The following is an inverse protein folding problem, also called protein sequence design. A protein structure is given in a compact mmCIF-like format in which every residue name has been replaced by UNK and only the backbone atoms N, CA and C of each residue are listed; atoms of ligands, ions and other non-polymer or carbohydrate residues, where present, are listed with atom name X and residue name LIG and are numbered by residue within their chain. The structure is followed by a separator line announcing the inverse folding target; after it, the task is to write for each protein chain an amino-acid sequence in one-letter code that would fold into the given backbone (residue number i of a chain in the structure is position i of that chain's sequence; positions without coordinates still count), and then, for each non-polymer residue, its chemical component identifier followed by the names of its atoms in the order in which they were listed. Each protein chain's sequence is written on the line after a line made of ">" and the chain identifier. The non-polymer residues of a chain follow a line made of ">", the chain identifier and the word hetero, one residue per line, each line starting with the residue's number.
data_IF_820536027669
#
_entry.id   IF_820536027669
#
_cell.length_a   1.000
_cell.length_b   1.000
_cell.length_c   1.000
_cell.angle_alpha   90.00
_cell.angle_beta   90.00
_cell.angle_gamma   90.00
#
_symmetry.space_group_name_H-M   'P 1'
#
loop_
_entity.id
_entity.type
_entity.pdbx_description
1 polymer ?
#
# COMPACT_ATOMS: atom_id res chain seq x y z
N UNK A 1 -32.27 -13.97 10.05
CA UNK A 1 -30.89 -13.66 10.30
C UNK A 1 -29.98 -14.24 8.91
N UNK A 2 -29.02 -13.65 8.23
CA UNK A 2 -28.52 -14.45 7.28
C UNK A 2 -27.89 -15.39 7.77
N UNK A 3 -27.85 -16.69 7.21
CA UNK A 3 -26.74 -17.60 7.26
C UNK A 3 -25.47 -17.46 7.17
N UNK A 4 -25.31 -16.60 6.13
CA UNK A 4 -23.87 -16.46 6.04
C UNK A 4 -23.12 -15.15 6.62
N UNK A 5 -23.74 -14.61 7.86
CA UNK A 5 -23.26 -13.50 8.81
C UNK A 5 -23.37 -12.10 8.01
N UNK A 6 -22.88 -11.12 8.19
CA UNK A 6 -22.71 -9.41 7.91
C UNK A 6 -21.86 -9.34 6.69
N UNK A 7 -20.46 -10.40 6.91
CA UNK A 7 -19.28 -9.55 6.61
C UNK A 7 -18.65 -10.84 5.42
N UNK A 8 -18.72 -11.69 5.78
CA UNK A 8 -18.81 -13.02 4.44
C UNK A 8 -19.07 -13.04 2.91
N UNK A 9 -20.46 -12.05 3.12
CA UNK A 9 -21.12 -11.62 1.70
C UNK A 9 -20.12 -11.27 0.87
N UNK A 10 -19.62 -10.23 1.64
CA UNK A 10 -18.86 -9.14 0.70
C UNK A 10 -17.36 -9.47 0.66
N UNK A 11 -16.46 -10.05 1.26
CA UNK A 11 -15.82 -10.47 1.72
C UNK A 11 -15.59 -11.45 -0.12
N UNK A 12 -16.88 -12.78 0.12
CA UNK A 12 -16.75 -13.81 -1.47
C UNK A 12 -16.94 -12.76 -2.54
N UNK A 13 -18.02 -11.84 -2.30
CA UNK A 13 -18.02 -11.06 -3.78
C UNK A 13 -16.84 -10.23 -4.08
N UNK A 14 -16.18 -9.56 -2.72
CA UNK A 14 -14.94 -9.07 -3.56
C UNK A 14 -13.84 -9.92 -4.23
N UNK A 15 -13.53 -11.22 -3.59
CA UNK A 15 -12.56 -12.17 -4.16
C UNK A 15 -12.80 -12.53 -5.64
N UNK A 16 -14.36 -12.71 -5.54
CA UNK A 16 -14.75 -13.01 -7.01
C UNK A 16 -14.58 -11.29 -7.80
N UNK A 17 -14.82 -10.26 -7.84
CA UNK A 17 -14.55 -9.14 -8.37
C UNK A 17 -13.33 -9.30 -8.85
N UNK A 18 -12.20 -9.47 -7.73
CA UNK A 18 -11.00 -9.19 -7.75
C UNK A 18 -10.29 -10.77 -9.32
N UNK A 19 -11.01 -11.91 -9.00
CA UNK A 19 -10.28 -12.54 -9.81
C UNK A 19 -11.07 -12.49 -11.53
N UNK A 20 -12.19 -11.93 -11.08
CA UNK A 20 -13.07 -11.01 -12.59
C UNK A 20 -11.86 -10.07 -13.27
N UNK A 21 -11.53 -9.15 -12.54
CA UNK A 21 -10.74 -8.14 -12.85
C UNK A 21 -9.30 -8.19 -13.32
N UNK A 22 -8.82 -9.53 -12.69
CA UNK A 22 -7.39 -9.91 -12.81
C UNK A 22 -7.04 -10.71 -14.08
N UNK A 23 -8.66 -11.63 -14.48
CA UNK A 23 -8.86 -11.88 -15.69
C UNK A 23 -8.58 -11.41 -16.89
N UNK A 24 -9.58 -9.92 -17.00
CA UNK A 24 -9.75 -9.02 -17.80
C UNK A 24 -8.55 -8.39 -18.21
N UNK A 25 -7.78 -8.08 -16.86
CA UNK A 25 -6.27 -7.53 -16.96
C UNK A 25 -5.09 -8.28 -17.79
N UNK A 26 -5.27 -9.64 -17.76
CA UNK A 26 -4.94 -10.87 -17.56
C UNK A 26 -4.74 -10.97 -19.41
N UNK A 27 -5.61 -10.99 -20.15
CA UNK A 27 -6.02 -11.54 -21.31
C UNK A 27 -6.86 -9.83 -22.14
N UNK A 28 -6.00 -9.05 -21.30
CA UNK A 28 -6.94 -7.81 -22.38
C UNK A 28 -6.58 -7.76 -23.29
N UNK A 29 -5.14 -8.37 -24.03
CA UNK A 29 -4.40 -8.62 -25.17
C UNK A 29 -5.08 -9.29 -26.12
N UNK A 30 -5.76 -10.71 -25.89
CA UNK A 30 -6.35 -11.39 -26.65
C UNK A 30 -7.75 -10.91 -26.87
N UNK A 31 -8.31 -11.12 -26.10
CA UNK A 31 -9.72 -9.86 -25.85
C UNK A 31 -10.34 -9.00 -26.96
N UNK A 32 -8.43 -8.05 -26.89
CA UNK A 32 -8.44 -6.85 -28.12
C UNK A 32 -8.56 -7.38 -29.56
N UNK A 33 -7.37 -8.24 -29.35
CA UNK A 33 -7.38 -8.95 -30.31
C UNK A 33 -8.42 -9.93 -31.12
N UNK A 34 -9.12 -10.88 -30.21
CA UNK A 34 -11.07 -11.04 -30.60
C UNK A 34 -11.90 -10.14 -31.28
N UNK A 35 -11.45 -8.88 -30.32
CA UNK A 35 -12.08 -7.65 -30.06
C UNK A 35 -12.36 -7.18 -31.86
N UNK A 36 -10.74 -7.48 -32.45
CA UNK A 36 -10.35 -6.88 -33.94
C UNK A 36 -8.94 -5.82 -33.98
N UNK A 37 -8.51 -5.88 -32.87
CA UNK A 37 -7.31 -5.02 -32.26
C UNK A 37 -6.39 -5.71 -33.62
N UNK A 38 -5.46 -4.82 -34.46
CA UNK A 38 -4.29 -5.64 -35.38
C UNK A 38 -3.05 -6.21 -34.34
N UNK A 39 -2.57 -7.35 -34.78
CA UNK A 39 -1.41 -7.91 -33.75
C UNK A 39 -0.37 -7.41 -33.78
N UNK A 40 -0.17 -6.79 -35.15
CA UNK A 40 1.38 -5.72 -34.76
C UNK A 40 1.60 -4.44 -34.80
N UNK A 41 0.50 -3.67 -34.59
CA UNK A 41 0.22 -2.35 -34.94
C UNK A 41 0.11 -1.48 -33.95
N UNK A 42 0.51 -0.56 -33.35
CA UNK A 42 -0.03 -0.09 -32.09
C UNK A 42 -0.41 1.03 -32.61
N UNK A 43 -1.45 1.98 -31.83
CA UNK A 43 -1.93 1.92 -30.71
C UNK A 43 -3.11 0.40 -30.77
N UNK A 44 -3.29 -0.47 -29.59
CA UNK A 44 -4.36 -1.92 -29.48
C UNK A 44 -5.77 -1.19 -28.54
N UNK A 45 -6.52 -0.18 -29.14
CA UNK A 45 -7.43 0.68 -28.75
C UNK A 45 -8.62 -0.10 -27.65
N UNK A 46 -8.84 -1.54 -28.18
CA UNK A 46 -9.78 -2.42 -27.72
C UNK A 46 -8.96 -3.54 -26.34
N UNK A 47 -7.81 -3.32 -27.14
CA UNK A 47 -7.33 -3.92 -25.38
C UNK A 47 -6.83 -2.97 -24.23
N UNK A 48 -6.67 -1.30 -24.91
CA UNK A 48 -6.34 -0.58 -23.33
C UNK A 48 -7.99 -0.70 -22.64
N UNK A 49 -9.18 -0.52 -23.96
CA UNK A 49 -10.13 -0.32 -22.56
C UNK A 49 -11.08 -1.88 -21.65
N UNK A 50 -10.44 -2.60 -22.29
CA UNK A 50 -10.49 -4.09 -21.21
C UNK A 50 -9.31 -3.72 -20.61
N UNK A 51 -8.30 -3.42 -20.81
CA UNK A 51 -7.25 -3.45 -19.26
C UNK A 51 -7.90 -1.90 -18.02
N UNK A 52 -8.27 -1.24 -18.98
CA UNK A 52 -9.18 -0.28 -18.35
C UNK A 52 -9.80 -0.37 -17.16
N UNK A 53 -10.92 -1.41 -17.94
CA UNK A 53 -11.84 -1.61 -17.23
C UNK A 53 -12.08 -2.33 -16.08
N UNK A 54 -11.08 -3.60 -16.52
CA UNK A 54 -10.08 -4.41 -15.30
C UNK A 54 -10.27 -3.87 -14.31
N UNK A 55 -9.00 -3.11 -14.71
CA UNK A 55 -7.99 -2.28 -13.86
C UNK A 55 -9.22 -1.36 -12.75
N UNK A 56 -10.18 -0.40 -13.19
CA UNK A 56 -11.09 -0.41 -12.59
C UNK A 56 -11.91 -0.98 -11.42
N UNK A 57 -12.43 -2.29 -12.06
CA UNK A 57 -12.74 -3.22 -11.47
C UNK A 57 -12.11 -3.62 -10.24
N UNK A 58 -10.84 -3.95 -10.52
CA UNK A 58 -9.77 -4.56 -9.51
C UNK A 58 -9.35 -3.36 -8.35
N UNK A 59 -9.33 -2.27 -8.62
CA UNK A 59 -9.72 -1.06 -7.93
C UNK A 59 -10.86 -1.35 -6.24
N UNK A 60 -12.07 -1.36 -7.13
CA UNK A 60 -13.11 -1.21 -6.40
C UNK A 60 -13.06 -2.41 -5.45
N UNK A 61 -12.72 -3.90 -6.05
CA UNK A 61 -12.96 -5.26 -5.88
C UNK A 61 -11.61 -5.08 -4.30
N UNK A 62 -10.57 -4.56 -4.59
CA UNK A 62 -9.73 -4.13 -3.95
C UNK A 62 -9.92 -3.82 -2.18
N UNK A 63 -10.60 -2.53 -2.92
CA UNK A 63 -11.25 -1.47 -1.68
C UNK A 63 -12.51 -2.42 -1.20
N UNK A 64 -13.45 -3.29 -1.63
CA UNK A 64 -14.13 -3.91 -0.94
C UNK A 64 -13.90 -5.46 -0.38
N UNK A 65 -13.07 -5.54 -0.42
CA UNK A 65 -12.19 -6.54 0.21
C UNK A 65 -11.46 -6.61 1.62
N UNK A 66 -10.89 -5.48 1.01
CA UNK A 66 -9.93 -4.93 2.58
C UNK A 66 -10.13 -4.48 3.86
N UNK A 67 -11.57 -3.15 3.33
CA UNK A 67 -12.55 -2.94 4.67
C UNK A 67 -13.36 -4.07 5.38
N UNK A 68 -14.14 -4.72 5.00
CA UNK A 68 -14.52 -5.99 5.67
C UNK A 68 -13.68 -7.15 6.36
N UNK A 69 -12.10 -7.42 5.64
CA UNK A 69 -11.69 -8.00 5.86
C UNK A 69 -10.95 -7.55 7.61
N UNK A 70 -10.49 -6.26 7.32
CA UNK A 70 -9.91 -5.85 8.50
C UNK A 70 -10.97 -5.68 9.48
N UNK A 71 -12.23 -5.40 9.57
CA UNK A 71 -13.43 -5.36 10.29
C UNK A 71 -13.60 -6.20 10.88
N UNK A 72 -13.07 -7.36 10.35
CA UNK A 72 -13.88 -9.10 10.49
C UNK A 72 -12.58 -9.69 11.70
N UNK A 73 -11.37 -8.60 11.41
CA UNK A 73 -10.17 -9.38 12.11
C UNK A 73 -10.20 -8.03 13.45
N UNK A 74 -11.07 -7.38 13.47
CA UNK A 74 -11.28 -6.49 14.52
C UNK A 74 -12.72 -6.92 15.46
N UNK A 75 -14.12 -7.42 14.78
CA UNK A 75 -14.82 -7.67 15.39
C UNK A 75 -14.37 -9.62 15.95
N UNK A 76 -13.23 -9.72 15.47
CA UNK A 76 -12.66 -11.41 15.94
C UNK A 76 -12.15 -11.07 17.38
N UNK A 77 -11.18 -9.76 16.78
CA UNK A 77 -10.14 -9.28 18.60
C UNK A 77 -11.30 -8.17 19.85
N UNK A 78 -12.11 -8.09 19.26
CA UNK A 78 -13.31 -7.66 20.60
C UNK A 78 -12.93 -6.70 21.36
N UNK A 79 -13.08 -5.98 22.50
CA UNK A 79 -12.43 -4.91 23.17
C UNK A 79 -11.34 -5.24 23.53
N UNK A 80 -10.43 -6.04 23.59
CA UNK A 80 -8.86 -6.50 23.68
C UNK A 80 -8.14 -5.94 22.90
N UNK A 81 -7.44 -4.53 22.99
CA UNK A 81 -6.45 -4.07 22.56
C UNK A 81 -5.22 -5.06 22.27
N UNK A 82 -4.93 -5.60 23.21
CA UNK A 82 -3.60 -6.39 22.34
C UNK A 82 -3.60 -7.41 21.56
N UNK A 83 -5.16 -8.16 21.44
CA UNK A 83 -5.34 -9.04 20.08
C UNK A 83 -5.78 -8.11 18.57
N UNK A 84 -5.97 -6.79 18.92
CA UNK A 84 -6.30 -6.18 17.91
C UNK A 84 -4.90 -5.57 17.49
N UNK A 85 -4.48 -5.34 18.13
CA UNK A 85 -2.64 -4.72 18.01
C UNK A 85 -2.04 -6.41 17.74
N UNK A 86 -2.20 -7.13 17.72
CA UNK A 86 -1.13 -8.29 17.35
C UNK A 86 -2.34 -8.87 15.90
N UNK A 87 -3.91 -8.60 15.50
CA UNK A 87 -4.04 -8.70 14.90
C UNK A 87 -3.83 -7.56 13.29
N UNK A 88 -3.59 -6.59 13.66
CA UNK A 88 -3.24 -6.09 12.89
C UNK A 88 -1.79 -6.48 12.20
N UNK A 89 -0.83 -6.62 13.47
CA UNK A 89 0.26 -7.02 12.70
C UNK A 89 0.53 -8.09 12.01
N UNK A 90 -0.10 -9.24 12.04
CA UNK A 90 -0.54 -10.75 11.16
C UNK A 90 -1.06 -9.86 9.83
N UNK A 91 -1.69 -8.98 9.53
CA UNK A 91 -2.06 -8.49 8.81
C UNK A 91 -1.26 -7.84 7.57
N UNK A 92 -1.00 -7.23 8.51
CA UNK A 92 0.49 -6.75 7.75
C UNK A 92 1.48 -7.43 7.27
N UNK A 93 1.82 -8.26 8.02
CA UNK A 93 3.01 -9.51 7.78
C UNK A 93 2.12 -10.23 6.81
N UNK A 94 1.04 -10.41 6.21
CA UNK A 94 1.01 -11.52 5.53
C UNK A 94 0.26 -10.79 4.34
N UNK A 95 0.03 -9.68 3.98
CA UNK A 95 0.41 -8.14 2.92
C UNK A 95 1.99 -8.52 2.65
N UNK A 96 2.87 -8.44 3.46
CA UNK A 96 4.60 -8.32 3.23
C UNK A 96 4.46 -9.57 2.40
N UNK A 97 4.04 -10.97 3.30
CA UNK A 97 4.26 -12.21 2.40
C UNK A 97 3.24 -12.01 1.29
N UNK A 98 2.34 -11.84 0.44
CA UNK A 98 1.39 -11.40 -0.88
C UNK A 98 2.55 -10.93 -1.88
N UNK A 99 3.03 -9.68 -0.91
CA UNK A 99 4.20 -8.55 -1.89
C UNK A 99 5.17 -9.52 -1.96
N UNK A 100 5.89 -10.00 -1.47
CA UNK A 100 7.30 -11.08 -1.81
C UNK A 100 6.74 -12.22 -2.75
N UNK A 101 5.34 -12.78 -2.80
CA UNK A 101 5.27 -13.90 -3.85
C UNK A 101 5.13 -12.95 -5.02
N UNK A 102 4.42 -11.80 -5.10
CA UNK A 102 4.32 -11.31 -6.27
C UNK A 102 5.03 -10.61 -6.79
N UNK A 103 5.86 -10.22 -6.61
CA UNK A 103 7.73 -8.84 -6.84
C UNK A 103 8.42 -10.36 -7.07
N UNK A 104 8.71 -11.93 -6.56
CA UNK A 104 9.24 -12.59 -7.27
C UNK A 104 8.92 -13.47 -8.30
N UNK A 105 7.23 -13.68 -8.29
CA UNK A 105 6.59 -14.24 -9.70
C UNK A 105 6.83 -13.05 -10.42
N UNK A 106 6.55 -11.41 -10.32
CA UNK A 106 7.24 -10.74 -11.49
C UNK A 106 8.52 -10.61 -12.02
N UNK A 107 9.56 -11.02 -11.39
CA UNK A 107 10.92 -11.61 -11.18
C UNK A 107 11.33 -12.31 -12.32
N UNK A 108 10.38 -13.36 -12.17
CA UNK A 108 10.95 -14.73 -12.59
C UNK A 108 10.57 -14.88 -14.48
N UNK A 109 10.98 -15.03 -14.89
CA UNK A 109 11.26 -15.18 -16.20
C UNK A 109 10.56 -16.48 -16.96
N UNK A 110 9.97 -17.54 -16.83
CA UNK A 110 10.19 -18.80 -16.98
C UNK A 110 8.46 -19.21 -16.86
N UNK A 111 8.11 -18.63 -15.95
CA UNK A 111 6.43 -19.03 -15.41
C UNK A 111 5.53 -19.26 -16.75
N UNK A 112 5.61 -18.74 -17.65
CA UNK A 112 4.53 -19.33 -18.69
C UNK A 112 4.93 -20.54 -18.89
N UNK A 113 6.06 -21.22 -18.88
CA UNK A 113 6.43 -22.83 -19.05
C UNK A 113 5.41 -23.60 -18.42
N UNK A 114 4.85 -23.10 -17.09
CA UNK A 114 4.33 -24.17 -16.36
C UNK A 114 2.50 -24.14 -17.08
N UNK A 115 2.34 -22.57 -17.76
CA UNK A 115 1.32 -22.97 -18.25
C UNK A 115 1.35 -21.95 -19.83
N UNK A 116 1.37 -23.39 -20.63
CA UNK A 116 1.67 -22.92 -21.98
C UNK A 116 1.24 -21.67 -22.86
N UNK A 117 -0.39 -22.68 -22.36
CA UNK A 117 -1.41 -21.60 -23.20
C UNK A 117 -1.61 -20.39 -23.06
N UNK A 118 -0.71 -19.36 -21.97
CA UNK A 118 -0.68 -18.42 -21.53
C UNK A 118 -0.16 -17.57 -22.96
N UNK A 119 0.62 -18.00 -24.12
CA UNK A 119 1.66 -17.33 -24.99
C UNK A 119 0.34 -17.62 -26.33
N UNK A 120 0.43 -16.43 -26.96
CA UNK A 120 -0.68 -16.64 -27.96
C UNK A 120 0.02 -15.77 -28.96
N UNK A 121 -0.48 -15.48 -30.31
CA UNK A 121 -0.26 -14.78 -31.28
C UNK A 121 -0.21 -13.34 -30.84
N UNK A 122 -1.18 -12.91 -30.30
CA UNK A 122 -1.30 -11.19 -29.61
C UNK A 122 -0.42 -11.08 -28.50
N UNK A 123 -0.08 -12.21 -27.29
CA UNK A 123 0.52 -12.12 -26.13
C UNK A 123 2.10 -12.37 -26.14
N UNK A 124 2.81 -11.71 -26.14
CA UNK A 124 4.52 -12.38 -26.43
C UNK A 124 4.91 -12.85 -24.86
N UNK A 125 5.93 -12.95 -24.52
CA UNK A 125 6.42 -13.80 -23.53
C UNK A 125 6.66 -13.42 -22.22
N UNK A 126 6.65 -11.65 -21.99
CA UNK A 126 6.49 -10.46 -21.00
C UNK A 126 5.21 -11.09 -20.42
N UNK A 127 3.73 -10.68 -21.60
CA UNK A 127 2.65 -10.84 -21.46
C UNK A 127 2.14 -12.08 -20.69
N UNK A 128 2.75 -13.25 -20.97
CA UNK A 128 2.40 -14.86 -21.03
C UNK A 128 2.80 -15.22 -19.32
N UNK A 129 3.54 -14.41 -19.17
CA UNK A 129 4.49 -14.59 -18.12
C UNK A 129 3.57 -13.65 -17.17
N UNK A 130 2.92 -12.40 -17.06
CA UNK A 130 2.19 -11.82 -16.21
C UNK A 130 0.62 -12.67 -16.39
N UNK A 131 0.17 -13.12 -17.40
CA UNK A 131 -1.21 -14.22 -17.38
C UNK A 131 -0.85 -15.00 -16.56
N UNK A 132 0.21 -15.65 -16.24
CA UNK A 132 0.74 -16.93 -15.25
C UNK A 132 0.93 -16.34 -14.27
N UNK A 133 1.45 -15.17 -13.81
CA UNK A 133 1.09 -15.14 -12.38
C UNK A 133 0.04 -14.39 -11.74
N UNK A 134 -1.29 -13.80 -12.66
CA UNK A 134 -2.36 -13.50 -12.31
C UNK A 134 -3.29 -14.78 -12.47
N UNK A 135 -3.00 -16.07 -12.82
CA UNK A 135 -3.76 -17.48 -12.79
C UNK A 135 -3.36 -18.00 -11.51
N UNK A 136 -1.82 -17.95 -10.86
CA UNK A 136 -1.18 -18.27 -9.83
C UNK A 136 -2.03 -17.59 -8.70
N UNK A 137 -2.47 -16.07 -8.92
CA UNK A 137 -3.16 -15.47 -8.22
C UNK A 137 -4.36 -15.69 -7.75
N UNK A 138 -5.03 -15.81 -9.06
CA UNK A 138 -6.23 -16.12 -8.57
C UNK A 138 -6.77 -17.44 -8.11
N UNK A 139 -6.31 -18.82 -8.50
CA UNK A 139 -6.15 -20.28 -7.91
C UNK A 139 -5.39 -19.52 -5.87
N UNK A 140 -4.85 -18.77 -5.25
CA UNK A 140 -4.56 -18.90 -4.15
C UNK A 140 -5.39 -17.85 -3.63
N UNK A 141 -5.94 -16.85 -4.55
CA UNK A 141 -7.23 -15.86 -3.54
C UNK A 141 -8.31 -16.87 -3.29
N UNK A 142 -8.59 -17.49 -4.31
CA UNK A 142 -10.11 -18.43 -4.17
C UNK A 142 -9.96 -19.42 -3.22
N UNK A 143 -9.16 -20.16 -2.99
CA UNK A 143 -8.85 -21.03 -1.85
C UNK A 143 -8.60 -20.28 -0.61
N UNK A 144 -7.70 -19.68 -0.63
CA UNK A 144 -7.34 -18.69 0.55
C UNK A 144 -8.94 -18.31 1.00
N UNK A 145 -9.97 -17.49 0.28
CA UNK A 145 -10.46 -16.94 0.79
C UNK A 145 -12.07 -18.59 1.05
N UNK A 146 -11.69 -19.34 0.41
CA UNK A 146 -12.94 -20.44 0.55
C UNK A 146 -12.42 -21.02 2.01
N UNK A 147 -11.42 -21.10 2.09
CA UNK A 147 -10.50 -21.52 3.67
C UNK A 147 -10.80 -20.61 4.75
N UNK A 148 -10.84 -19.24 4.54
CA UNK A 148 -11.12 -18.47 5.39
C UNK A 148 -12.41 -18.14 6.07
N UNK A 149 -13.63 -18.36 4.94
CA UNK A 149 -15.01 -17.97 5.07
C UNK A 149 -15.49 -19.96 5.96
N UNK A 150 -14.94 -20.78 5.48
CA UNK A 150 -15.26 -22.40 5.89
C UNK A 150 -14.90 -22.28 7.35
N UNK A 151 -13.60 -21.62 7.88
CA UNK A 151 -13.07 -22.05 9.27
C UNK A 151 -13.35 -21.03 9.96
N UNK A 152 -13.84 -19.35 9.83
CA UNK A 152 -13.70 -18.47 10.56
C UNK A 152 -15.13 -18.78 10.75
N UNK A 153 -15.45 -19.23 12.33
CA UNK A 153 -17.04 -19.07 12.45
C UNK A 153 -17.18 -17.31 12.82
N UNK A 154 -18.31 -16.71 11.81
CA UNK A 154 -18.49 -14.91 12.37
C UNK A 154 -20.27 -15.60 13.35
N UNK A 155 -19.99 -14.55 14.37
CA UNK A 155 -21.26 -14.60 15.06
C UNK A 155 -22.60 -13.78 13.82
N UNK A 156 -23.77 -14.70 14.17
CA UNK A 156 -24.72 -14.92 13.31
C UNK A 156 -25.79 -13.31 13.57
N UNK A 157 -25.83 -12.50 12.18
CA UNK A 157 -26.41 -11.00 12.79
C UNK A 157 -27.40 -11.52 12.85
N UNK A 158 -28.34 -11.23 13.99
CA UNK A 158 -29.67 -11.02 15.15
C UNK A 158 -30.05 -9.30 14.51
N UNK A 159 -31.12 -8.89 14.12
CA UNK A 159 -31.35 -7.42 14.29
C UNK A 159 -31.99 -6.73 15.37
N UNK A 160 -31.54 -7.83 16.21
CA UNK A 160 -32.31 -7.03 17.93
C UNK A 160 -31.14 -6.14 18.67
N UNK A 161 -29.84 -6.14 18.40
CA UNK A 161 -29.03 -5.55 19.08
C UNK A 161 -28.96 -4.37 18.50
N UNK A 162 -29.57 -3.34 18.05
CA UNK A 162 -29.54 -1.64 17.89
C UNK A 162 -30.16 -0.52 19.42
N UNK A 163 -30.72 -1.48 20.65
CA UNK A 163 -31.32 -0.59 21.13
C UNK A 163 -31.22 -1.10 22.76
N UNK A 164 -30.28 -1.86 23.13
CA UNK A 164 -29.94 -1.98 24.34
C UNK A 164 -28.57 -2.82 25.54
N UNK A 165 -27.58 -1.05 24.79
CA UNK A 165 -26.80 -0.61 25.64
C UNK A 165 -26.75 0.81 25.95
N UNK A 166 -27.96 1.37 25.80
CA UNK A 166 -27.91 3.08 26.50
C UNK A 166 -28.22 3.12 27.88
N UNK A 167 -26.80 3.24 28.77
CA UNK A 167 -27.94 3.11 30.44
C UNK A 167 -29.01 3.85 30.29
N UNK A 168 -29.83 3.99 31.81
CA UNK A 168 -30.60 5.01 31.67
C UNK A 168 -30.39 6.03 32.75
N UNK A 169 -30.62 7.24 31.76
CA UNK A 169 -31.19 8.50 32.10
C UNK A 169 -31.98 8.80 31.93
N UNK A 170 -33.10 9.12 32.40
CA UNK A 170 -34.51 9.83 32.25
C UNK A 170 -34.25 11.64 31.53
N UNK A 171 -35.20 11.56 30.16
CA UNK A 171 -36.00 12.66 30.57
C UNK A 171 -36.45 13.40 28.80
N UNK A 172 -37.37 13.22 27.81
CA UNK A 172 -37.98 14.08 27.68
C UNK A 172 -37.72 13.97 25.87
N UNK A 173 -39.21 13.66 25.59
CA UNK A 173 -39.58 14.14 24.07
C UNK A 173 -38.96 15.04 22.65
N UNK A 174 -38.89 13.69 21.95
CA UNK A 174 -38.36 14.67 20.34
C UNK A 174 -38.72 13.96 19.19
N UNK A 175 -39.43 12.91 19.29
CA UNK A 175 -39.45 12.25 17.69
C UNK A 175 -39.04 12.68 16.66
N UNK A 176 -37.65 11.65 16.21
CA UNK A 176 -36.92 12.44 15.00
C UNK A 176 -37.05 11.40 14.10
N UNK A 177 -37.81 11.16 13.31
CA UNK A 177 -38.02 10.40 11.69
C UNK A 177 -36.30 10.36 11.48
N UNK A 178 -35.84 9.38 11.35
CA UNK A 178 -34.64 8.91 10.39
C UNK A 178 -34.74 9.10 8.96
N UNK A 179 -34.85 9.95 8.48
CA UNK A 179 -34.74 10.28 6.93
C UNK A 179 -32.85 9.84 6.80
N UNK A 180 -32.85 8.75 5.74
CA UNK A 180 -31.46 8.38 5.49
C UNK A 180 -30.89 9.55 4.58
N UNK A 181 -30.02 9.83 5.93
CA UNK A 181 -28.89 10.70 5.01
C UNK A 181 -28.44 10.45 4.06
N UNK A 182 -28.32 10.94 2.62
CA UNK A 182 -27.58 10.58 1.36
C UNK A 182 -25.99 10.47 2.44
N UNK A 183 -25.42 9.11 1.83
CA UNK A 183 -24.07 8.85 2.56
C UNK A 183 -22.97 10.16 2.38
N UNK A 184 -23.03 10.81 1.75
CA UNK A 184 -22.04 12.31 1.61
C UNK A 184 -22.04 13.14 2.89
N UNK A 185 -23.68 13.57 3.22
CA UNK A 185 -24.06 13.94 4.72
C UNK A 185 -23.36 13.05 5.62
N UNK A 186 -23.53 12.18 6.06
CA UNK A 186 -22.78 10.75 6.88
C UNK A 186 -21.48 11.57 6.91
N UNK A 187 -20.61 11.33 5.83
CA UNK A 187 -19.41 11.42 5.97
C UNK A 187 -18.91 13.11 5.96
N UNK A 188 -19.61 13.81 5.46
CA UNK A 188 -19.09 15.50 5.84
C UNK A 188 -19.41 15.49 7.48
N UNK A 189 -20.66 15.35 7.90
CA UNK A 189 -21.11 15.25 9.43
C UNK A 189 -20.49 14.92 10.35
N UNK A 190 -19.73 13.36 9.97
CA UNK A 190 -18.39 12.70 10.64
C UNK A 190 -17.30 13.84 10.54
N UNK A 191 -16.69 13.81 9.46
CA UNK A 191 -15.46 14.93 9.41
C UNK A 191 -15.45 16.27 10.37
N UNK A 192 -16.85 16.71 10.09
CA UNK A 192 -16.73 18.26 11.27
C UNK A 192 -17.11 17.64 12.53
N UNK A 193 -17.08 16.41 12.59
CA UNK A 193 -17.41 16.26 14.50
C UNK A 193 -16.15 15.18 15.15
N UNK A 194 -14.75 15.20 14.04
CA UNK A 194 -13.88 14.86 14.77
C UNK A 194 -12.81 15.48 15.62
N UNK A 195 -12.74 14.38 16.65
CA UNK A 195 -12.01 15.19 17.38
C UNK A 195 -10.73 15.71 16.95
N UNK A 196 -9.72 16.46 17.67
CA UNK A 196 -8.60 17.38 17.44
C UNK A 196 -7.91 15.83 17.31
N UNK A 197 -7.43 15.18 18.02
CA UNK A 197 -6.65 14.42 17.52
C UNK A 197 -6.64 12.69 16.30
N UNK A 198 -8.51 13.03 15.70
CA UNK A 198 -7.63 12.67 14.57
C UNK A 198 -7.42 13.33 13.36
N UNK A 199 -8.12 14.68 13.06
CA UNK A 199 -7.53 15.93 12.54
C UNK A 199 -5.96 16.02 12.56
N UNK A 200 -5.23 15.75 13.21
CA UNK A 200 -3.60 15.81 13.44
C UNK A 200 -3.55 14.03 12.71
N UNK A 201 -3.76 13.03 12.88
CA UNK A 201 -3.87 11.81 12.36
C UNK A 201 -4.00 11.63 10.87
N UNK A 202 -4.65 12.16 10.68
CA UNK A 202 -5.64 12.34 9.46
C UNK A 202 -3.89 13.09 8.37
N UNK A 203 -3.95 14.67 9.55
CA UNK A 203 -2.89 15.05 8.36
C UNK A 203 -1.37 14.58 8.51
N UNK A 204 -1.20 13.59 9.53
CA UNK A 204 0.23 13.19 9.35
C UNK A 204 0.26 11.74 8.41
N UNK A 205 -0.86 11.41 7.99
CA UNK A 205 -1.16 10.52 7.63
C UNK A 205 -1.45 11.23 5.46
N UNK A 206 -1.61 11.83 5.26
CA UNK A 206 -1.73 12.43 4.62
C UNK A 206 -0.22 12.58 4.15
N UNK A 207 0.66 13.73 4.39
CA UNK A 207 2.14 14.26 4.73
C UNK A 207 3.02 12.94 4.59
N UNK A 208 2.67 11.44 5.12
CA UNK A 208 3.70 10.52 5.06
C UNK A 208 2.81 9.78 3.50
N UNK A 209 2.28 9.94 3.33
CA UNK A 209 1.11 9.62 1.60
C UNK A 209 1.54 10.08 0.84
N UNK A 210 2.26 11.61 0.67
CA UNK A 210 2.48 12.42 -0.25
C UNK A 210 4.19 11.93 -0.29
N UNK A 211 4.40 11.54 0.84
CA UNK A 211 6.29 10.56 0.38
C UNK A 211 6.30 9.49 -0.42
N UNK A 212 5.62 8.91 0.09
CA UNK A 212 5.29 7.26 -0.32
C UNK A 212 4.69 7.23 -1.63
N UNK A 213 4.30 8.04 -2.38
CA UNK A 213 3.58 8.12 -3.91
C UNK A 213 4.32 7.84 -5.00
N UNK A 214 5.29 9.32 -4.53
CA UNK A 214 6.50 9.49 -5.69
C UNK A 214 7.20 8.44 -5.95
N UNK A 215 8.04 7.55 -4.56
CA UNK A 215 8.24 6.06 -4.77
C UNK A 215 7.74 5.47 -5.58
N UNK A 216 6.68 5.18 -4.71
CA UNK A 216 5.66 4.15 -5.42
C UNK A 216 5.75 4.12 -6.95
N UNK A 217 5.48 5.02 -7.13
CA UNK A 217 4.97 5.24 -8.68
C UNK A 217 6.68 5.53 -9.80
N UNK A 218 7.31 5.76 -9.14
CA UNK A 218 8.77 5.66 -9.91
C UNK A 218 9.74 4.89 -9.15
N UNK A 219 10.09 4.49 -8.38
CA UNK A 219 11.34 3.33 -7.73
C UNK A 219 11.71 2.50 -8.58
N UNK A 220 10.98 1.46 -9.62
CA UNK A 220 11.26 0.64 -10.75
C UNK A 220 11.40 1.16 -12.14
N UNK A 221 11.21 2.27 -12.29
CA UNK A 221 11.47 2.98 -13.45
C UNK A 221 12.84 3.75 -12.76
N UNK A 222 12.78 4.30 -12.08
CA UNK A 222 14.45 4.72 -11.10
C UNK A 222 15.31 3.84 -11.06
N UNK A 223 15.26 2.34 -10.90
CA UNK A 223 16.27 1.74 -10.99
C UNK A 223 16.14 1.39 -12.62
N UNK A 224 15.43 1.26 -13.44
CA UNK A 224 15.44 1.25 -14.86
C UNK A 224 16.23 2.47 -15.76
N UNK A 225 15.92 3.47 -15.45
CA UNK A 225 16.65 4.52 -16.15
C UNK A 225 17.68 5.53 -15.37
N UNK A 226 17.68 5.73 -14.18
CA UNK A 226 18.73 6.69 -13.91
C UNK A 226 20.03 5.82 -13.00
N UNK A 227 19.26 4.19 -12.34
CA UNK A 227 20.76 3.76 -11.96
C UNK A 227 21.05 3.18 -13.25
N UNK A 228 20.21 2.37 -14.17
CA UNK A 228 21.00 1.34 -14.77
C UNK A 228 21.50 2.33 -16.60
N UNK A 229 20.45 3.41 -16.50
CA UNK A 229 21.14 4.19 -17.53
C UNK A 229 20.29 3.60 -19.22
N UNK A 230 18.94 2.97 -18.43
CA UNK A 230 17.84 2.71 -19.73
C UNK A 230 17.19 3.67 -20.38
N UNK A 231 16.46 3.09 -21.19
CA UNK A 231 15.35 4.39 -21.58
C UNK A 231 14.27 3.28 -22.79
N UNK A 232 13.04 3.44 -21.77
CA UNK A 232 12.14 2.77 -22.07
C UNK A 232 11.44 3.00 -23.89
N UNK A 233 11.96 4.54 -24.49
CA UNK A 233 11.72 4.78 -25.76
C UNK A 233 12.91 5.05 -26.43
N UNK A 234 13.80 4.24 -26.14
CA UNK A 234 15.21 4.56 -27.00
C UNK A 234 15.49 3.29 -27.64
N UNK A 235 16.96 2.58 -28.27
CA UNK A 235 17.19 1.77 -29.10
C UNK A 235 16.83 0.54 -28.94
N UNK A 236 16.89 -0.61 -29.39
CA UNK A 236 16.77 -1.82 -28.57
C UNK A 236 17.62 -2.48 -27.62
N UNK A 237 18.63 -2.15 -27.19
CA UNK A 237 19.83 -2.14 -26.13
C UNK A 237 19.50 -1.07 -25.07
N UNK A 238 19.22 0.25 -25.46
CA UNK A 238 18.73 0.52 -23.87
C UNK A 238 17.08 0.62 -23.63
N UNK A 239 16.51 -0.04 -24.59
CA UNK A 239 14.94 -0.69 -23.84
C UNK A 239 15.56 -2.01 -22.63
N UNK A 240 16.97 -2.99 -23.72
CA UNK A 240 17.07 -3.75 -22.82
C UNK A 240 17.72 -3.65 -21.29
N UNK A 241 18.40 -2.73 -21.18
CA UNK A 241 18.72 -2.27 -20.11
C UNK A 241 17.81 -1.92 -18.96
N UNK A 242 17.19 -0.91 -19.76
CA UNK A 242 15.52 -0.67 -18.88
C UNK A 242 15.00 -1.46 -18.10
N UNK A 243 14.71 -2.46 -19.24
CA UNK A 243 14.20 -3.85 -18.45
C UNK A 243 14.87 -4.82 -17.41
N UNK A 244 16.36 -4.92 -17.23
CA UNK A 244 17.19 -4.93 -16.30
C UNK A 244 17.08 -4.41 -15.25
N UNK A 245 17.13 -2.93 -15.20
CA UNK A 245 16.74 -2.21 -14.30
C UNK A 245 15.55 -2.32 -13.35
N UNK A 246 14.20 -2.31 -14.76
CA UNK A 246 13.08 -2.41 -13.72
C UNK A 246 13.20 -4.09 -12.90
N UNK A 247 13.48 -4.99 -13.28
CA UNK A 247 13.85 -5.95 -12.82
C UNK A 247 14.45 -6.52 -11.41
N UNK A 248 15.43 -5.70 -11.34
CA UNK A 248 16.57 -5.27 -10.49
C UNK A 248 15.82 -4.64 -9.37
N UNK A 249 14.96 -3.58 -9.32
CA UNK A 249 13.67 -2.97 -9.04
C UNK A 249 12.84 -3.65 -8.24
N UNK A 250 12.43 -4.44 -8.90
CA UNK A 250 11.66 -5.49 -8.51
C UNK A 250 11.98 -6.64 -7.26
N UNK A 251 13.17 -6.82 -7.59
CA UNK A 251 13.78 -7.89 -6.79
C UNK A 251 14.27 -6.54 -5.49
N UNK A 252 15.14 -5.31 -5.36
CA UNK A 252 14.48 -4.14 -4.63
C UNK A 252 12.97 -4.51 -4.02
N UNK A 253 12.09 -4.18 -4.34
CA UNK A 253 11.02 -4.50 -3.52
C UNK A 253 10.49 -5.65 -3.11
N UNK A 254 10.92 -6.87 -3.31
CA UNK A 254 11.12 -8.34 -2.86
C UNK A 254 11.57 -8.21 -1.42
N UNK A 255 12.80 -7.73 -1.39
CA UNK A 255 13.87 -7.43 -0.26
C UNK A 255 13.25 -6.33 0.67
N UNK A 256 12.40 -5.23 0.19
CA UNK A 256 11.76 -4.01 0.87
C UNK A 256 10.53 -4.92 1.21
N UNK A 257 9.90 -6.22 0.89
CA UNK A 257 8.28 -6.61 1.31
C UNK A 257 9.14 -7.76 2.53
N UNK A 258 10.09 -8.26 2.51
CA UNK A 258 10.97 -9.08 3.42
C UNK A 258 11.16 -8.54 4.60
N UNK A 259 11.74 -7.46 4.75
CA UNK A 259 12.23 -6.49 5.78
C UNK A 259 10.95 -6.08 6.30
N UNK A 260 10.04 -5.30 5.66
CA UNK A 260 8.59 -4.98 5.80
C UNK A 260 7.81 -6.21 6.67
N UNK A 261 8.24 -7.31 6.59
CA UNK A 261 7.09 -8.31 6.71
C UNK A 261 7.69 -8.88 8.05
N UNK A 262 9.20 -8.82 8.26
CA UNK A 262 9.79 -8.99 9.53
C UNK A 262 9.46 -7.36 10.67
N UNK A 263 9.48 -6.57 10.19
CA UNK A 263 9.63 -5.21 10.84
C UNK A 263 7.97 -5.33 11.78
N UNK A 264 6.87 -5.60 11.11
CA UNK A 264 5.90 -5.48 11.03
C UNK A 264 5.19 -6.96 11.77
N UNK A 265 5.93 -7.82 12.46
CA UNK A 265 6.14 -8.31 13.28
C UNK A 265 6.87 -7.71 14.70
N UNK A 266 7.46 -7.54 14.47
CA UNK A 266 8.50 -6.40 15.73
C UNK A 266 7.85 -5.02 16.33
N UNK A 267 6.69 -4.62 15.45
CA UNK A 267 6.36 -3.47 15.64
C UNK A 267 5.87 -3.26 17.45
N UNK A 268 5.56 -4.13 17.91
CA UNK A 268 5.44 -3.67 19.81
C UNK A 268 6.56 -3.97 20.51
N UNK A 269 7.65 -4.39 19.27
CA UNK A 269 9.35 -4.08 20.32
C UNK A 269 9.92 -3.23 19.84
N UNK A 270 9.65 -2.81 19.15
CA UNK A 270 9.98 -1.32 18.24
C UNK A 270 9.26 -0.50 18.96
N UNK A 271 8.00 -0.15 18.94
CA UNK A 271 7.60 0.22 19.74
C UNK A 271 7.74 0.97 21.26
N UNK A 272 8.06 -0.28 22.07
CA UNK A 272 8.25 -0.21 23.57
C UNK A 272 9.96 0.32 23.14
N UNK A 273 10.95 -0.14 22.48
CA UNK A 273 12.38 0.20 22.38
C UNK A 273 12.30 1.82 22.20
N UNK A 274 11.40 2.64 21.83
CA UNK A 274 11.73 3.79 21.42
C UNK A 274 11.03 4.72 22.42
N UNK A 275 9.95 4.16 23.13
CA UNK A 275 9.19 4.95 24.30
C UNK A 275 7.75 5.58 23.60
N UNK A 276 7.07 4.68 22.67
CA UNK A 276 5.96 4.50 22.51
C UNK A 276 5.63 4.71 20.85
N UNK A 277 4.02 4.17 20.61
CA UNK A 277 3.90 4.05 18.99
C UNK A 277 4.09 5.65 18.32
N UNK A 278 3.79 6.54 18.91
CA UNK A 278 3.94 8.22 18.55
C UNK A 278 5.15 8.36 18.08
N UNK A 279 6.05 7.97 18.94
CA UNK A 279 8.00 8.31 18.86
C UNK A 279 8.48 7.41 17.89
N UNK A 280 7.62 6.12 17.56
CA UNK A 280 8.33 5.03 16.74
C UNK A 280 7.81 5.74 15.17
N UNK A 281 6.47 6.06 14.94
CA UNK A 281 6.22 6.77 13.66
C UNK A 281 7.18 8.08 13.42
N UNK A 282 7.22 8.91 14.43
CA UNK A 282 8.46 10.12 14.08
C UNK A 282 9.68 9.66 13.34
N UNK A 283 10.35 8.74 14.04
CA UNK A 283 11.42 8.39 14.04
C UNK A 283 11.17 8.27 12.85
N UNK A 284 10.47 6.61 12.33
CA UNK A 284 10.67 6.04 10.91
C UNK A 284 9.82 6.77 9.88
N UNK A 285 9.38 8.41 9.87
CA UNK A 285 9.43 9.41 8.61
C UNK A 285 10.47 9.85 8.70
N UNK A 286 11.22 10.34 9.41
CA UNK A 286 12.94 10.83 9.00
C UNK A 286 13.40 9.60 8.57
N UNK A 287 13.31 8.07 9.17
CA UNK A 287 13.93 7.07 8.33
C UNK A 287 13.87 7.32 6.65
N UNK A 288 12.75 7.29 6.40
CA UNK A 288 12.23 7.32 4.99
C UNK A 288 12.39 8.58 4.28
N UNK A 289 12.62 9.82 4.98
CA UNK A 289 13.22 11.23 4.45
C UNK A 289 14.97 10.64 4.03
N UNK A 290 15.28 10.34 4.88
CA UNK A 290 16.93 9.75 4.51
C UNK A 290 16.96 9.26 3.38
N UNK A 291 16.07 8.10 3.39
CA UNK A 291 16.38 7.30 2.25
C UNK A 291 15.80 7.77 0.53
N UNK A 292 14.63 8.48 0.93
CA UNK A 292 14.81 9.09 -0.44
C UNK A 292 15.79 10.28 -0.66
N UNK A 293 15.90 10.93 0.64
CA UNK A 293 17.05 11.54 -0.13
C UNK A 293 18.47 10.90 -1.14
N UNK A 294 18.88 9.93 -0.17
CA UNK A 294 19.81 8.27 -0.26
C UNK A 294 19.69 7.84 -2.19
N UNK A 295 18.67 8.12 -2.68
CA UNK A 295 17.80 8.44 -4.14
C UNK A 295 18.70 9.07 -5.00
N UNK A 296 19.05 10.67 -4.15
CA UNK A 296 19.81 11.51 -5.30
C UNK A 296 21.49 11.02 -5.25
N UNK A 297 22.08 10.30 -3.73
CA UNK A 297 23.53 9.84 -3.98
C UNK A 297 23.45 8.80 -4.88
N UNK A 298 22.60 7.91 -4.53
CA UNK A 298 22.84 6.52 -5.52
C UNK A 298 22.46 7.05 -7.21
N UNK A 299 21.83 8.16 -7.37
CA UNK A 299 21.83 8.34 -8.85
C UNK A 299 22.94 9.46 -9.26
N UNK A 300 23.51 9.72 -8.47
CA UNK A 300 24.96 10.62 -9.06
C UNK A 300 25.66 9.98 -8.99
N UNK A 301 26.00 8.49 -8.27
CA UNK A 301 26.74 7.98 -8.08
C UNK A 301 27.11 7.01 -9.79
N UNK A 302 25.43 6.42 -9.64
CA UNK A 302 25.38 5.48 -11.20
C UNK A 302 25.62 6.66 -12.01
N UNK A 303 25.74 8.15 -12.27
CA UNK A 303 25.96 8.48 -13.82
C UNK A 303 27.39 8.92 -13.35
N UNK A 304 27.87 9.35 -12.27
CA UNK A 304 29.66 9.09 -12.58
C UNK A 304 30.29 8.25 -12.39
N UNK A 305 30.02 6.62 -11.99
CA UNK A 305 30.47 5.99 -12.51
C UNK A 305 29.83 4.72 -13.84
N UNK A 306 29.13 5.73 -14.85
CA UNK A 306 28.61 5.27 -15.96
C UNK A 306 29.40 4.89 -17.25
N UNK A 307 29.60 3.81 -17.46
CA UNK A 307 30.51 3.47 -18.27
C UNK A 307 30.11 3.21 -19.26
N UNK A 308 31.19 3.65 -20.89
CA UNK A 308 29.91 3.61 -22.07
C UNK A 308 30.94 1.90 -22.98
N UNK A 309 30.64 1.20 -23.29
CA UNK A 309 30.72 0.54 -24.60
C UNK A 309 30.60 0.94 -25.61
N UNK A 310 31.61 1.20 -27.00
CA UNK A 310 31.49 0.87 -28.20
C UNK A 310 31.29 0.08 -28.97
N UNK A 311 30.25 -0.36 -30.03
CA UNK A 311 29.31 -1.05 -30.39
C UNK A 311 30.20 -0.97 -31.94
N UNK A 312 30.22 -2.02 -32.64
CA UNK A 312 30.13 -2.14 -33.82
C UNK A 312 29.50 -1.89 -34.83
N UNK A 313 29.86 -0.44 -35.39
CA UNK A 313 28.41 0.86 -35.65
C UNK A 313 29.06 2.31 -34.99
N UNK A 314 29.57 2.28 -34.50
CA UNK A 314 29.95 3.81 -33.68
C UNK A 314 28.99 4.11 -32.40
N UNK A 315 27.77 3.69 -32.55
CA UNK A 315 27.40 3.47 -30.97
C UNK A 315 28.00 3.84 -29.69
N UNK A 316 27.50 4.47 -28.44
CA UNK A 316 28.14 4.22 -27.31
C UNK A 316 26.83 3.85 -26.64
N UNK A 317 26.99 2.56 -25.69
CA UNK A 317 25.82 2.09 -24.88
C UNK A 317 26.59 2.36 -23.41
N UNK A 318 25.37 2.23 -22.67
CA UNK A 318 25.93 2.36 -21.06
C UNK A 318 26.12 0.92 -20.56
N UNK A 319 26.94 0.62 -20.26
CA UNK A 319 27.12 -0.80 -19.39
C UNK A 319 26.30 -0.88 -18.29
N UNK A 320 25.77 -1.93 -17.72
CA UNK A 320 25.30 -2.40 -16.34
C UNK A 320 26.15 -1.29 -15.01
N UNK A 321 25.44 -1.08 -14.00
CA UNK A 321 25.89 0.21 -12.82
C UNK A 321 27.04 -1.07 -12.28
N UNK A 322 27.78 -0.83 -11.86
CA UNK A 322 28.71 -1.42 -11.02
C UNK A 322 28.02 -2.04 -9.54
N UNK A 323 28.77 -3.68 -9.23
CA UNK A 323 27.85 -4.07 -8.17
C UNK A 323 27.38 -3.48 -7.06
N UNK A 324 28.98 -2.71 -6.67
CA UNK A 324 28.68 -1.59 -5.44
C UNK A 324 27.09 -0.68 -5.75
N UNK A 325 27.18 -0.22 -6.33
CA UNK A 325 25.86 1.04 -7.14
C UNK A 325 24.85 0.26 -6.64
N UNK A 326 24.77 -1.11 -7.16
CA UNK A 326 23.23 -2.06 -7.72
C UNK A 326 22.98 -2.58 -6.01
N UNK A 327 24.42 -2.54 -5.51
CA UNK A 327 23.89 -3.39 -3.72
C UNK A 327 23.30 -2.19 -3.04
N UNK A 328 24.05 -0.86 -3.71
CA UNK A 328 23.24 -0.15 -2.42
C UNK A 328 21.92 0.93 -2.62
N UNK A 329 21.40 0.77 -4.06
CA UNK A 329 20.36 0.24 -4.70
C UNK A 329 19.21 -0.83 -3.99
N UNK A 330 19.72 -1.34 -4.08
CA UNK A 330 18.89 -2.69 -3.32
C UNK A 330 18.98 -2.45 -1.78
N UNK A 331 19.45 -2.45 -1.19
CA UNK A 331 20.07 -2.02 0.49
C UNK A 331 18.93 -1.16 0.67
N UNK A 332 18.65 -0.12 -0.36
CA UNK A 332 17.87 1.13 0.00
C UNK A 332 16.35 0.85 -0.02
N UNK A 333 15.91 0.08 -0.62
CA UNK A 333 14.99 -0.70 -0.82
C UNK A 333 14.73 -1.21 0.08
N UNK A 334 15.67 -2.39 0.51
CA UNK A 334 15.23 -3.23 1.75
C UNK A 334 15.24 -2.54 3.32
N UNK A 335 15.71 -1.30 3.44
CA UNK A 335 15.88 -0.19 4.51
C UNK A 335 14.19 -0.14 4.57
N UNK A 336 13.97 0.43 3.45
CA UNK A 336 12.37 1.19 3.01
C UNK A 336 11.64 0.23 3.40
N UNK A 337 11.55 -0.83 3.40
CA UNK A 337 10.81 -1.69 4.56
C UNK A 337 10.38 -1.83 5.74
N UNK A 338 11.13 -1.15 6.20
CA UNK A 338 11.03 -0.55 7.85
C UNK A 338 10.13 0.53 7.99
N UNK A 339 10.19 1.71 7.87
CA UNK A 339 9.13 2.51 7.39
C UNK A 339 7.49 2.00 6.58
N UNK A 340 8.14 1.18 6.03
CA UNK A 340 6.71 1.17 4.99
C UNK A 340 5.96 -0.16 6.04
N UNK A 341 6.08 -1.08 6.77
CA UNK A 341 5.54 -1.50 8.00
C UNK A 341 4.75 -0.65 8.70
N UNK A 342 5.62 0.38 9.39
CA UNK A 342 4.88 1.18 10.20
C UNK A 342 4.00 1.87 9.51
N UNK A 343 3.44 2.44 8.25
CA UNK A 343 2.88 2.70 8.10
C UNK A 343 1.88 2.00 7.23
N UNK A 344 1.71 0.97 7.27
CA UNK A 344 0.93 0.44 7.21
C UNK A 344 0.17 -0.22 8.23
N UNK A 345 0.43 -0.30 9.51
CA UNK A 345 0.34 -0.93 10.63
C UNK A 345 -0.72 0.51 11.71
N UNK A 346 0.45 1.47 12.05
CA UNK A 346 0.12 2.70 13.39
C UNK A 346 -0.53 3.47 12.61
N UNK A 347 -1.06 4.06 11.65
CA UNK A 347 -2.15 4.81 10.78
C UNK A 347 -3.78 4.27 11.24
N UNK A 348 -4.02 3.13 11.05
CA UNK A 348 -4.80 2.40 11.72
C UNK A 348 -5.45 1.97 12.82
N UNK A 349 -4.22 1.30 13.49
CA UNK A 349 -4.68 1.57 14.97
C UNK A 349 -4.40 2.26 15.71
N UNK A 350 -3.74 3.62 15.57
CA UNK A 350 -4.41 4.89 16.32
C UNK A 350 -5.38 5.28 15.71
N UNK A 351 -6.08 5.19 14.62
CA UNK A 351 -7.28 5.56 14.32
C UNK A 351 -8.57 4.60 15.31
N UNK A 352 -8.19 3.37 15.22
CA UNK A 352 -9.11 2.33 16.01
C UNK A 352 -9.29 2.85 17.67
N UNK A 353 -7.68 3.28 18.24
CA UNK A 353 -7.79 3.30 19.33
C UNK A 353 -8.69 4.77 19.43
N UNK A 354 -8.51 6.10 19.13
CA UNK A 354 -9.08 7.06 19.03
C UNK A 354 -10.80 7.03 18.65
N UNK A 355 -11.17 6.35 18.02
CA UNK A 355 -12.30 6.06 18.18
C UNK A 355 -13.01 5.39 18.93
N UNK A 356 -12.51 4.43 19.17
CA UNK A 356 -13.24 3.42 20.80
C UNK A 356 -13.53 4.58 21.81
N UNK A 357 -12.69 5.58 21.88
CA UNK A 357 -12.77 6.64 23.05
C UNK A 357 -14.08 7.54 22.71
N UNK A 358 -14.48 7.74 21.46
CA UNK A 358 -14.86 8.32 20.91
C UNK A 358 -16.57 7.85 20.69
N UNK A 359 -16.96 7.14 20.82
CA UNK A 359 -17.90 6.10 20.30
C UNK A 359 -18.52 6.61 18.85
N UNK A 360 -17.54 7.20 17.85
CA UNK A 360 -17.94 6.60 16.83
C UNK A 360 -17.97 5.07 16.09
N UNK A 361 -18.59 4.96 14.94
CA UNK A 361 -18.30 3.83 14.37
C UNK A 361 -17.05 3.26 13.79
N UNK A 362 -16.56 2.52 14.28
CA UNK A 362 -14.98 1.85 13.64
C UNK A 362 -14.75 2.27 12.27
N UNK A 363 -15.75 1.73 11.26
CA UNK A 363 -16.17 1.52 9.76
C UNK A 363 -15.85 3.13 9.06
N UNK A 364 -16.58 3.79 9.66
CA UNK A 364 -16.45 5.58 9.23
C UNK A 364 -15.26 5.80 9.21
N UNK A 365 -14.53 6.11 10.64
CA UNK A 365 -13.58 6.08 10.70
C UNK A 365 -12.10 5.63 10.20
N UNK A 366 -12.36 4.19 9.50
CA UNK A 366 -11.34 3.55 8.92
C UNK A 366 -11.35 4.57 7.37
N UNK A 367 -12.86 4.56 6.99
CA UNK A 367 -13.18 5.45 5.77
C UNK A 367 -12.70 6.98 5.26
N UNK A 368 -12.83 7.58 6.77
CA UNK A 368 -12.05 8.34 6.66
C UNK A 368 -10.54 8.79 6.70
N UNK A 369 -9.99 8.10 7.13
CA UNK A 369 -8.29 7.43 7.22
C UNK A 369 -8.21 7.32 5.31
N UNK A 370 -8.73 6.45 5.12
CA UNK A 370 -8.66 6.16 3.10
C UNK A 370 -8.67 7.51 3.12
N UNK A 371 -9.38 8.55 2.88
CA UNK A 371 -9.38 9.89 2.30
C UNK A 371 -8.24 10.46 2.27
N UNK A 372 -7.72 10.18 3.92
CA UNK A 372 -6.37 10.83 3.86
C UNK A 372 -4.90 10.39 2.64
N UNK A 373 -5.82 8.91 2.53
CA UNK A 373 -4.87 8.22 1.15
C UNK A 373 -4.70 8.49 0.58
N UNK A 374 -5.65 8.45 -0.60
CA UNK A 374 -6.26 8.71 -1.53
C UNK A 374 -6.44 10.26 -2.18
N UNK A 375 -7.04 11.23 -1.33
CA UNK A 375 -6.32 12.62 -1.70
C UNK A 375 -4.88 13.21 -2.16
N UNK A 376 -3.85 12.63 -1.28
CA UNK A 376 -2.22 12.71 -1.39
C UNK A 376 -1.84 11.84 -2.77
N UNK A 377 -2.76 10.93 -3.30
CA UNK A 377 -2.44 10.18 -4.41
C UNK A 377 -2.99 10.84 -5.59
N UNK A 378 -4.04 11.11 -5.64
CA UNK A 378 -4.44 12.18 -6.70
C UNK A 378 -3.49 13.36 -6.63
N UNK A 379 -3.40 13.67 -6.05
CA UNK A 379 -2.66 15.03 -6.07
C UNK A 379 -1.16 14.75 -6.64
N UNK A 380 -0.78 13.68 -6.06
CA UNK A 380 1.07 13.31 -6.37
C UNK A 380 0.95 12.99 -7.82
N UNK A 381 -0.03 12.16 -8.58
CA UNK A 381 -0.06 11.53 -9.41
C UNK A 381 -0.51 12.46 -10.45
N UNK A 382 -1.38 13.46 -10.34
CA UNK A 382 -1.30 14.63 -11.46
C UNK A 382 -0.27 15.72 -11.44
N UNK A 383 0.90 15.57 -10.37
CA UNK A 383 1.19 17.09 -9.94
C UNK A 383 3.03 16.51 -10.56
N UNK A 384 3.22 15.02 -10.41
CA UNK A 384 4.25 14.62 -10.44
C UNK A 384 5.03 14.68 -12.15
N UNK A 385 4.48 14.36 -12.86
CA UNK A 385 4.46 14.52 -14.18
C UNK A 385 5.22 16.16 -14.70
N UNK A 386 4.10 17.13 -14.97
CA UNK A 386 4.49 18.51 -15.03
C UNK A 386 5.77 18.95 -13.61
N UNK A 387 5.70 18.61 -12.72
CA UNK A 387 6.92 19.00 -12.14
C UNK A 387 8.33 18.55 -12.11
N UNK A 388 8.14 16.64 -12.28
CA UNK A 388 9.30 16.56 -12.74
C UNK A 388 10.01 17.06 -14.64
N UNK A 389 9.21 17.61 -14.80
CA UNK A 389 9.44 18.28 -16.23
C UNK A 389 9.94 19.45 -15.91
N UNK A 390 9.37 20.20 -14.79
CA UNK A 390 9.91 21.65 -14.73
C UNK A 390 11.70 21.49 -13.99
N UNK A 391 12.02 20.60 -13.29
CA UNK A 391 12.91 20.36 -12.90
C UNK A 391 14.08 19.43 -13.91
N UNK A 392 13.84 19.40 -15.08
CA UNK A 392 15.20 19.04 -16.12
C UNK A 392 14.70 17.30 -16.51
N UNK A 393 13.32 16.88 -15.77
CA UNK A 393 12.68 15.53 -16.07
C UNK A 393 13.51 14.32 -15.08
N UNK A 394 13.15 13.46 -15.25
CA UNK A 394 13.53 12.25 -13.97
C UNK A 394 12.81 12.34 -13.03
N UNK A 395 13.36 11.29 -12.25
CA UNK A 395 12.16 10.73 -10.78
C UNK A 395 12.87 11.39 -9.55
N UNK A 396 13.79 11.97 -9.79
CA UNK A 396 14.20 12.85 -8.61
C UNK A 396 13.40 13.81 -8.07
N UNK A 397 13.22 14.78 -8.74
CA UNK A 397 12.73 16.26 -7.96
C UNK A 397 11.39 15.94 -7.29
N UNK A 398 10.23 14.08 -8.06
CA UNK A 398 9.10 13.64 -6.99
C UNK A 398 10.07 13.64 -5.82
N UNK A 399 10.78 12.59 -5.92
CA UNK A 399 11.86 11.97 -4.36
C UNK A 399 12.22 13.48 -3.14
N UNK A 400 12.34 14.31 -3.99
CA UNK A 400 13.10 15.35 -3.23
C UNK A 400 11.54 15.73 -2.65
N UNK A 401 10.57 16.01 -3.13
CA UNK A 401 9.00 16.34 -2.42
C UNK A 401 8.67 15.45 -1.54
N UNK A 402 8.93 14.12 -1.86
CA UNK A 402 8.56 13.14 -1.20
C UNK A 402 9.23 13.37 0.07
N UNK A 403 10.88 13.35 0.36
CA UNK A 403 11.78 13.64 1.54
C UNK A 403 11.55 14.44 2.36
N UNK A 404 10.61 15.49 1.83
CA UNK A 404 10.38 16.75 2.64
C UNK A 404 8.79 16.82 3.32
N UNK A 405 8.56 16.08 2.59
CA UNK A 405 6.99 15.14 3.19
C UNK A 405 7.44 14.38 4.17
N UNK A 406 7.89 13.69 4.18
CA UNK A 406 8.01 12.90 4.96
C UNK A 406 8.81 13.57 6.41
N UNK A 407 10.15 13.82 6.37
CA UNK A 407 10.33 15.01 7.18
C UNK A 407 9.44 15.77 8.03
N UNK A 408 8.73 16.65 6.85
CA UNK A 408 7.16 16.98 7.80
C UNK A 408 6.27 16.24 8.43
N UNK A 409 5.90 15.04 8.04
CA UNK A 409 5.32 14.29 8.89
C UNK A 409 6.37 13.74 10.18
N UNK A 410 7.24 13.63 10.15
CA UNK A 410 8.00 12.74 11.15
C UNK A 410 7.93 14.17 12.42
N UNK A 411 8.03 15.24 12.17
CA UNK A 411 7.87 16.52 12.61
C UNK A 411 6.49 16.49 13.30
N UNK A 412 5.36 16.57 12.56
CA UNK A 412 4.07 16.67 13.10
C UNK A 412 4.07 15.26 13.97
N UNK A 413 4.29 14.55 13.41
CA UNK A 413 3.89 13.15 14.46
C UNK A 413 4.61 13.18 15.94
N UNK A 414 6.28 13.54 15.94
CA UNK A 414 6.60 14.02 17.43
C UNK A 414 6.07 15.24 18.03
N UNK A 415 5.56 16.17 17.71
CA UNK A 415 5.14 17.67 18.31
C UNK A 415 3.79 17.56 18.53
N UNK A 416 2.56 16.79 17.17
CA UNK A 416 2.04 17.29 17.67
C UNK A 416 0.36 16.04 18.03
N UNK A 417 0.91 14.71 17.52
CA UNK A 417 -0.03 13.73 18.17
C UNK A 417 -0.08 13.49 19.58
N UNK A 418 -0.96 13.38 20.41
CA UNK A 418 -1.06 12.82 21.48
C UNK A 418 -0.71 11.24 21.47
N UNK A 419 -0.42 11.18 22.68
CA UNK A 419 -0.07 9.61 23.09
C UNK A 419 -1.11 9.38 23.35
N UNK A 420 -1.13 7.83 22.62
CA UNK A 420 -2.32 6.80 22.92
C UNK A 420 -2.05 6.54 24.58
N UNK A 421 -3.53 6.36 24.83
CA UNK A 421 -3.56 6.17 26.43
C UNK A 421 -3.07 5.01 27.11
N UNK A 422 -2.48 3.62 26.44
CA UNK A 422 -1.72 2.87 26.61
C UNK A 422 -0.34 3.23 26.70
N UNK A 423 0.29 3.97 26.23
CA UNK A 423 2.04 4.16 26.13
C UNK A 423 2.34 5.42 27.06
N UNK A 424 1.38 5.53 28.12
CA UNK A 424 1.52 6.42 29.51
C UNK A 424 2.57 5.48 30.01
N UNK A 425 3.72 6.08 30.30
CA UNK A 425 5.01 5.45 31.44
C UNK A 425 3.66 5.42 32.75
N UNK A 426 4.04 4.33 33.32
CA UNK A 426 3.24 4.11 34.84
C UNK A 426 3.56 4.99 35.88
N UNK A 427 3.33 6.00 35.84
CA UNK A 427 3.95 7.17 37.18
C UNK A 427 4.17 6.01 38.67
N UNK A 428 4.93 4.90 38.34
CA UNK A 428 4.45 4.30 39.65
C UNK A 428 6.04 4.42 39.88
N UNK A 429 6.93 5.50 39.84
CA UNK A 429 8.26 5.40 39.41
C UNK A 429 8.94 7.11 40.80
N UNK A 430 8.14 7.87 41.30
CA UNK A 430 8.68 8.83 42.12
C UNK A 430 7.45 8.58 42.93
N UNK A 431 7.71 8.48 44.52
CA UNK A 431 7.07 8.95 45.77
C UNK A 431 8.43 9.05 46.21
N UNK A 432 8.43 10.67 46.76
CA UNK A 432 9.62 11.38 47.38
C UNK A 432 9.90 10.64 48.35
N UNK A 433 11.18 10.33 48.90
CA UNK A 433 10.72 9.57 50.38
C UNK A 433 10.98 10.59 51.06
N UNK A 434 9.55 10.72 51.58
CA UNK A 434 9.70 11.16 53.13
C UNK A 434 10.29 10.48 54.64
N UNK A 435 11.73 11.90 54.60
CA UNK A 435 12.38 11.82 55.65
C UNK A 435 11.42 12.13 56.80
N UNK A 436 11.33 11.32 58.13
CA UNK A 436 11.32 11.42 59.18
C UNK A 436 12.02 11.15 59.84
#
# INVERSE_FOLDING_TARGET
>A
ASRFGRRRPFIAAGAAFVAVAVFLIGFAADIGQLSGDPVAKSPKPRAIAVFVVGFWILDVANNMLQGPCRALLADLSGANQKKTRTANALFSFFMAVGNVLGYAAGSYTHLYKIFPFTKTKACDVYCANLKSCFFISIVLLLTLTVLALTYVREKQWSAEQGNTTAGDDEDEDGKSESSPMPFFGEIFAALKNLQRPMWILLLVTCLNWIAWFPFLLFDTDWMGREVYGGDSSGTAYQLKLYDRGVRAGALGLMLNSVVLGFTSLGVEALARGVGGVKRLWGIVNFVLAFCLCMTILITKLAESHRRFATVAGGATIPLPPPGGIKAGALALFAVMGVPQAITYSIPFAMASIFCNTAGAGQGLSLGVLNLSIVIPQMVVSVASGPWDALFGGGNLPAFVVGAVAAAASGIFALTLLPFPQGDIPSAKGLMPAAFH
#
